data_IF_879896251771
#
_entry.id   IF_879896251771
#
_cell.length_a   1.000
_cell.length_b   1.000
_cell.length_c   1.000
_cell.angle_alpha   90.00
_cell.angle_beta   90.00
_cell.angle_gamma   90.00
#
_symmetry.space_group_name_H-M   'P 1'
#
loop_
_entity.id
_entity.type
_entity.pdbx_description
1 polymer ?
#
# COMPACT_ATOMS: atom_id res chain seq x y z
N UNK A 1 52.01 -11.31 -34.64
CA UNK A 1 52.47 -9.99 -35.36
C UNK A 1 51.64 -9.49 -35.70
N UNK A 2 51.23 -8.23 -35.36
CA UNK A 2 50.10 -7.53 -36.69
C UNK A 2 49.32 -7.03 -37.73
N UNK A 3 48.17 -6.71 -37.76
CA UNK A 3 47.89 -5.37 -36.86
C UNK A 3 46.53 -4.65 -37.46
N UNK A 4 45.81 -4.78 -36.84
CA UNK A 4 44.44 -3.36 -37.17
C UNK A 4 44.36 -3.09 -38.51
N UNK A 5 43.12 -2.44 -38.84
CA UNK A 5 42.42 -1.52 -38.60
C UNK A 5 41.25 -0.63 -39.39
N UNK A 6 40.24 -0.41 -39.13
CA UNK A 6 39.49 1.04 -39.70
C UNK A 6 38.26 1.02 -40.45
N UNK A 7 37.19 1.55 -40.33
CA UNK A 7 36.83 2.97 -39.04
C UNK A 7 35.50 3.41 -39.87
N UNK A 8 34.24 4.10 -39.50
CA UNK A 8 32.81 4.51 -38.95
C UNK A 8 33.27 5.88 -40.33
N UNK A 9 32.16 6.26 -40.67
CA UNK A 9 31.35 6.76 -40.88
C UNK A 9 29.83 7.44 -40.64
N UNK A 10 29.81 8.54 -40.00
CA UNK A 10 28.81 9.41 -39.53
C UNK A 10 28.69 10.76 -40.36
N UNK A 11 27.23 10.99 -40.81
CA UNK A 11 27.49 11.91 -41.57
C UNK A 11 25.39 12.25 -41.38
N UNK A 12 25.30 13.37 -41.18
CA UNK A 12 23.70 13.93 -41.26
C UNK A 12 23.40 14.81 -41.90
N UNK A 13 22.27 15.64 -42.40
CA UNK A 13 21.75 16.48 -43.13
C UNK A 13 20.16 17.13 -42.63
N UNK A 14 19.81 18.70 -42.41
CA UNK A 14 19.32 19.01 -42.02
C UNK A 14 18.74 19.97 -43.13
N UNK A 15 16.88 20.19 -42.61
CA UNK A 15 16.33 21.23 -42.94
C UNK A 15 15.85 21.43 -44.57
N UNK A 16 14.52 21.59 -44.95
CA UNK A 16 14.17 22.26 -45.98
C UNK A 16 12.77 22.91 -45.33
N UNK A 17 12.33 24.45 -45.22
CA UNK A 17 11.05 25.10 -44.83
C UNK A 17 10.22 25.62 -46.11
N UNK A 18 9.50 26.18 -46.33
CA UNK A 18 8.76 27.10 -47.13
C UNK A 18 7.56 26.71 -48.22
N UNK A 19 6.57 27.07 -48.39
CA UNK A 19 5.39 27.99 -47.93
C UNK A 19 4.08 28.37 -48.64
N UNK A 20 2.90 28.28 -48.00
CA UNK A 20 2.07 28.99 -48.53
C UNK A 20 0.04 28.52 -48.72
N UNK A 21 -0.44 29.36 -47.71
CA UNK A 21 -1.34 30.71 -47.65
C UNK A 21 -2.39 30.52 -48.82
N UNK A 22 -3.55 30.66 -47.75
CA UNK A 22 -4.78 31.49 -47.67
C UNK A 22 -5.75 32.02 -47.07
N UNK A 23 -5.97 33.42 -46.73
CA UNK A 23 -6.45 34.22 -45.98
C UNK A 23 -7.93 34.21 -45.95
N UNK A 24 -8.21 34.29 -44.91
CA UNK A 24 -9.73 35.86 -44.98
C UNK A 24 -10.77 35.50 -43.78
N UNK A 25 -10.84 36.21 -42.92
CA UNK A 25 -11.98 37.00 -42.06
C UNK A 25 -13.09 36.09 -41.51
N UNK A 26 -13.76 36.33 -40.29
CA UNK A 26 -14.88 36.98 -40.17
C UNK A 26 -15.29 36.59 -38.61
N UNK A 27 -15.03 37.40 -37.62
CA UNK A 27 -15.73 37.74 -36.61
C UNK A 27 -16.92 38.85 -36.69
N UNK A 28 -18.63 38.56 -35.74
CA UNK A 28 -18.53 39.18 -34.85
C UNK A 28 -19.36 39.05 -33.59
N UNK A 29 -19.14 39.17 -32.25
CA UNK A 29 -19.92 38.81 -31.18
C UNK A 29 -21.35 39.58 -31.22
N UNK A 30 -22.36 39.16 -30.62
CA UNK A 30 -23.05 39.68 -29.37
C UNK A 30 -24.18 38.67 -28.60
N UNK A 31 -24.36 39.15 -27.64
CA UNK A 31 -25.94 39.12 -26.59
C UNK A 31 -25.79 37.57 -26.51
N UNK A 32 -26.67 37.65 -25.53
CA UNK A 32 -27.73 38.70 -24.56
C UNK A 32 -27.80 37.47 -22.94
N UNK A 33 -27.74 38.55 -21.76
CA UNK A 33 -28.35 38.78 -20.20
C UNK A 33 -29.45 37.77 -19.85
N UNK A 34 -29.75 38.02 -18.63
CA UNK A 34 -31.25 37.91 -17.67
C UNK A 34 -31.49 36.63 -17.53
N UNK A 35 -31.57 36.35 -16.24
CA UNK A 35 -32.31 36.16 -15.78
C UNK A 35 -32.73 35.66 -14.07
N UNK A 36 -32.94 37.15 -13.13
CA UNK A 36 -33.78 36.84 -11.70
C UNK A 36 -35.07 36.42 -11.94
N UNK A 37 -35.40 35.34 -10.92
CA UNK A 37 -36.90 35.61 -10.81
C UNK A 37 -37.17 35.01 -9.47
N UNK A 38 -37.36 35.41 -8.07
CA UNK A 38 -37.88 35.38 -7.00
C UNK A 38 -39.56 35.03 -7.20
N UNK A 39 -40.47 34.11 -6.07
CA UNK A 39 -41.49 33.90 -5.92
C UNK A 39 -41.44 33.33 -4.90
N UNK A 40 -42.74 34.33 -3.89
CA UNK A 40 -43.11 34.20 -2.25
C UNK A 40 -44.04 33.83 -1.95
N UNK A 41 -44.25 32.95 -0.58
CA UNK A 41 -45.46 33.17 -0.10
C UNK A 41 -46.52 32.23 -0.19
N UNK A 42 -48.04 31.78 0.37
CA UNK A 42 -48.13 31.75 2.28
C UNK A 42 -47.75 30.79 3.04
N UNK A 43 -48.20 31.24 4.21
CA UNK A 43 -48.43 31.74 5.53
C UNK A 43 -49.77 31.16 6.38
N UNK A 44 -49.40 30.69 7.50
CA UNK A 44 -50.38 30.98 8.59
C UNK A 44 -50.24 31.59 10.43
N UNK A 45 -50.13 32.39 11.09
CA UNK A 45 -51.53 32.76 11.48
C UNK A 45 -50.57 32.59 12.91
N UNK A 46 -50.52 33.48 13.94
CA UNK A 46 -50.17 33.46 15.51
C UNK A 46 -52.06 33.32 16.02
N UNK A 47 -51.83 32.68 17.13
CA UNK A 47 -52.87 33.14 17.79
C UNK A 47 -52.55 33.22 19.51
N UNK A 48 -52.70 34.26 19.74
CA UNK A 48 -52.43 34.89 21.48
C UNK A 48 -54.04 34.59 21.65
N UNK A 49 -53.76 33.82 23.26
CA UNK A 49 -54.82 34.14 24.26
C UNK A 49 -53.87 34.46 25.58
N UNK A 50 -54.62 35.17 26.12
CA UNK A 50 -54.39 36.04 26.79
C UNK A 50 -54.82 35.95 28.88
N UNK A 51 -54.91 36.16 29.93
CA UNK A 51 -55.23 36.08 31.37
C UNK A 51 -55.28 35.18 31.64
N UNK A 52 -54.87 34.59 32.98
CA UNK A 52 -54.96 35.31 34.20
C UNK A 52 -53.81 35.19 35.48
N UNK A 53 -53.44 36.40 35.90
CA UNK A 53 -53.12 35.87 37.57
C UNK A 53 -53.54 35.64 38.55
N UNK A 54 -53.04 35.03 39.23
CA UNK A 54 -53.26 34.76 40.69
C UNK A 54 -51.99 34.58 41.89
N UNK A 55 -51.72 34.85 42.78
CA UNK A 55 -50.72 35.21 43.60
C UNK A 55 -50.42 34.64 44.58
N UNK A 56 -49.83 33.47 44.82
CA UNK A 56 -49.92 33.06 46.47
C UNK A 56 -48.26 32.80 46.66
N UNK A 57 -47.40 33.79 47.35
CA UNK A 57 -46.41 33.08 47.93
C UNK A 57 -45.35 32.19 47.66
N UNK A 58 -43.85 32.79 47.70
CA UNK A 58 -42.89 32.21 47.72
C UNK A 58 -42.58 31.41 48.77
N UNK A 59 -41.45 30.42 48.25
CA UNK A 59 -40.17 30.41 49.33
C UNK A 59 -39.14 28.95 47.63
N UNK A 60 -38.23 29.79 47.64
CA UNK A 60 -36.80 28.81 47.24
C UNK A 60 -36.69 29.01 46.19
N UNK A 61 -35.36 30.14 45.55
CA UNK A 61 -34.76 30.04 44.45
C UNK A 61 -34.01 29.06 43.68
N UNK A 62 -34.69 28.63 42.61
CA UNK A 62 -34.16 27.68 41.99
C UNK A 62 -33.33 28.84 40.53
N UNK A 63 -31.81 28.75 41.01
CA UNK A 63 -31.21 29.14 39.30
C UNK A 63 -31.14 28.04 38.82
N UNK A 64 -32.08 28.55 37.76
CA UNK A 64 -32.12 28.09 36.23
C UNK A 64 -30.35 27.37 35.91
N UNK A 65 -29.92 26.49 35.20
CA UNK A 65 -29.11 26.25 34.51
C UNK A 65 -28.90 27.10 33.58
N UNK A 66 -27.29 27.94 33.25
CA UNK A 66 -27.37 28.59 32.01
C UNK A 66 -27.39 27.20 31.08
N UNK A 67 -27.79 27.71 29.36
CA UNK A 67 -27.22 26.60 28.37
C UNK A 67 -25.66 27.36 28.76
N UNK A 68 -25.25 25.80 28.57
CA UNK A 68 -23.44 25.56 28.28
C UNK A 68 -23.53 25.37 26.60
N UNK A 69 -22.97 26.67 26.26
CA UNK A 69 -22.24 26.14 24.51
C UNK A 69 -21.76 25.13 24.73
N UNK A 70 -21.72 24.15 23.95
CA UNK A 70 -20.54 23.09 23.89
C UNK A 70 -19.57 23.90 23.89
N UNK A 71 -18.30 23.66 25.00
CA UNK A 71 -17.26 23.96 24.75
C UNK A 71 -16.18 22.66 24.44
N UNK A 72 -16.35 22.26 23.65
CA UNK A 72 -15.08 20.79 23.52
C UNK A 72 -14.05 21.00 24.68
N UNK A 73 -13.96 19.66 24.80
CA UNK A 73 -13.08 19.44 26.02
C UNK A 73 -11.58 20.06 25.66
N UNK A 74 -10.77 20.65 26.39
CA UNK A 74 -9.12 21.20 26.09
C UNK A 74 -8.40 19.21 25.39
N UNK A 75 -8.18 19.59 24.30
CA UNK A 75 -7.06 18.79 24.11
C UNK A 75 -6.61 17.81 24.89
N UNK A 76 -6.43 16.72 25.61
CA UNK A 76 -5.26 15.36 26.20
C UNK A 76 -4.40 16.23 25.93
N UNK A 77 -3.46 16.81 26.73
CA UNK A 77 -1.84 16.33 26.19
C UNK A 77 -1.49 15.21 26.36
N UNK A 78 -1.31 14.91 25.08
CA UNK A 78 -0.89 13.16 24.96
C UNK A 78 0.99 13.04 24.76
N UNK A 79 1.83 12.46 25.60
CA UNK A 79 3.18 12.35 25.62
C UNK A 79 3.10 12.15 24.08
N UNK A 80 3.87 13.21 23.46
CA UNK A 80 4.46 12.96 21.87
C UNK A 80 5.48 11.81 21.89
N UNK A 81 4.42 10.72 21.03
CA UNK A 81 5.71 9.73 19.96
C UNK A 81 4.48 8.64 20.44
N UNK A 82 5.06 7.46 19.97
CA UNK A 82 4.68 6.05 20.13
C UNK A 82 4.47 5.88 21.44
N UNK A 83 4.01 4.82 21.96
CA UNK A 83 4.18 4.65 23.52
C UNK A 83 4.91 3.02 23.10
N UNK A 84 5.60 2.21 24.50
CA UNK A 84 6.79 1.33 24.38
C UNK A 84 5.79 0.30 23.74
N UNK A 85 4.51 -0.57 24.28
CA UNK A 85 3.89 -1.76 23.61
C UNK A 85 3.09 -1.56 22.76
N UNK A 86 2.31 -2.36 21.65
CA UNK A 86 1.30 -2.36 21.35
C UNK A 86 -0.26 -2.31 21.83
N UNK A 87 0.04 -2.80 23.17
CA UNK A 87 -1.29 -2.43 23.81
C UNK A 87 -1.63 -1.09 24.19
N UNK A 88 -0.91 -0.27 24.60
CA UNK A 88 -0.91 1.12 25.28
C UNK A 88 -0.75 2.32 23.63
N UNK A 89 -0.31 1.34 22.77
CA UNK A 89 -0.95 2.65 21.61
C UNK A 89 -2.20 1.68 21.04
N UNK A 90 -3.07 0.70 21.09
CA UNK A 90 -3.94 0.61 20.94
C UNK A 90 -4.96 1.54 22.11
N UNK A 91 -4.83 1.74 23.16
CA UNK A 91 -5.60 2.59 24.23
C UNK A 91 -5.37 3.77 23.61
N UNK A 92 -3.97 4.24 22.95
CA UNK A 92 -3.97 5.73 22.48
C UNK A 92 -4.67 5.92 21.22
N UNK A 93 -5.15 5.16 20.55
CA UNK A 93 -5.80 4.77 19.27
C UNK A 93 -7.95 4.74 19.59
N UNK A 94 -7.96 4.71 20.54
CA UNK A 94 -8.77 4.07 20.76
C UNK A 94 -10.10 5.59 20.83
N UNK A 95 -9.42 6.31 21.80
CA UNK A 95 -10.78 7.57 21.23
C UNK A 95 -10.83 8.29 19.87
N UNK A 96 -10.18 7.86 19.00
CA UNK A 96 -10.19 8.40 17.60
C UNK A 96 -10.71 6.95 16.39
N UNK A 97 -10.49 5.54 16.83
CA UNK A 97 -10.63 4.93 16.34
C UNK A 97 -11.31 3.57 16.47
N UNK A 98 -11.87 3.84 17.67
CA UNK A 98 -12.16 2.74 18.58
C UNK A 98 -11.27 1.80 18.55
N UNK A 99 -11.71 -0.02 19.07
CA UNK A 99 -10.75 -0.75 19.44
C UNK A 99 -10.73 -1.41 18.10
N UNK A 100 -9.11 -1.85 18.22
CA UNK A 100 -8.50 -2.41 17.01
C UNK A 100 -9.60 -3.72 16.69
N UNK A 101 -9.57 -4.71 15.40
CA UNK A 101 -10.58 -5.34 15.35
C UNK A 101 -9.65 -7.06 15.80
N UNK A 102 -10.10 -7.91 16.25
CA UNK A 102 -9.30 -9.13 16.43
C UNK A 102 -9.11 -9.78 14.86
N UNK A 103 -8.10 -9.81 14.67
CA UNK A 103 -8.17 -10.55 13.51
C UNK A 103 -7.91 -11.78 12.97
N UNK A 104 -8.61 -12.29 12.48
CA UNK A 104 -9.67 -14.08 11.98
C UNK A 104 -8.91 -13.96 10.44
N UNK A 105 -8.13 -14.78 10.27
CA UNK A 105 -7.75 -14.88 8.63
C UNK A 105 -8.25 -16.08 7.86
N UNK A 106 -8.99 -16.95 8.84
CA UNK A 106 -9.88 -17.74 8.33
C UNK A 106 -11.16 -16.81 7.23
N UNK A 107 -11.20 -16.13 8.38
CA UNK A 107 -12.79 -14.91 8.01
C UNK A 107 -12.34 -14.09 6.50
N UNK A 108 -10.58 -14.01 6.54
CA UNK A 108 -10.58 -12.32 5.21
C UNK A 108 -10.52 -13.17 4.17
N UNK A 109 -10.42 -12.36 3.00
CA UNK A 109 -11.02 -12.49 2.18
C UNK A 109 -8.90 -12.84 1.47
N UNK A 110 -8.99 -13.90 0.50
CA UNK A 110 -7.48 -14.47 -0.16
C UNK A 110 -7.60 -13.55 -0.97
N UNK A 111 -6.14 -12.80 -1.25
CA UNK A 111 -5.98 -11.97 -2.44
C UNK A 111 -5.17 -12.94 -3.45
N UNK A 112 -6.32 -12.81 -4.78
CA UNK A 112 -6.30 -13.60 -5.91
C UNK A 112 -4.53 -13.62 -6.63
N UNK A 113 -3.74 -14.36 -6.60
CA UNK A 113 -2.70 -14.17 -8.08
C UNK A 113 -3.38 -14.47 -9.56
N UNK A 114 -2.92 -14.18 -10.26
CA UNK A 114 -3.21 -14.46 -11.95
C UNK A 114 -2.06 -14.26 -12.92
N UNK A 115 -2.23 -16.05 -13.84
CA UNK A 115 -1.08 -15.78 -14.36
C UNK A 115 -1.96 -16.49 -16.11
N UNK A 116 -2.00 -15.36 -17.21
CA UNK A 116 -2.95 -15.29 -18.27
C UNK A 116 -4.11 -15.41 -18.38
N UNK A 117 -4.54 -14.79 -17.04
CA UNK A 117 -6.25 -14.64 -16.81
C UNK A 117 -6.82 -15.93 -16.00
N UNK A 118 -5.44 -17.06 -15.39
CA UNK A 118 -5.95 -17.88 -14.87
C UNK A 118 -5.44 -17.89 -13.30
N UNK A 119 -6.26 -18.24 -12.10
CA UNK A 119 -5.63 -17.89 -10.85
C UNK A 119 -4.37 -19.19 -11.08
N UNK A 120 -3.79 -18.39 -10.15
CA UNK A 120 -2.74 -19.63 -9.84
C UNK A 120 -2.31 -19.13 -8.11
N UNK A 121 -0.90 -20.43 -7.92
CA UNK A 121 -0.97 -20.26 -6.49
C UNK A 121 0.76 -20.76 -6.87
N UNK A 122 1.33 -20.51 -5.31
CA UNK A 122 2.75 -20.12 -4.92
C UNK A 122 3.22 -19.30 -5.17
N UNK A 123 4.57 -19.39 -5.62
CA UNK A 123 5.86 -18.08 -5.48
C UNK A 123 5.51 -17.97 -7.30
N UNK A 124 5.49 -16.97 -7.47
CA UNK A 124 5.65 -16.32 -8.88
C UNK A 124 6.53 -15.01 -8.86
N UNK A 125 7.43 -15.77 -10.25
CA UNK A 125 8.13 -14.40 -10.27
C UNK A 125 7.70 -13.23 -11.40
N UNK A 126 6.39 -13.78 -12.02
CA UNK A 126 5.55 -13.17 -13.09
C UNK A 126 4.42 -13.97 -12.88
N UNK A 127 3.66 -12.44 -12.76
CA UNK A 127 2.31 -12.88 -13.05
C UNK A 127 1.31 -11.47 -13.03
N UNK A 128 -0.01 -11.61 -13.57
CA UNK A 128 -1.26 -10.43 -14.21
C UNK A 128 -0.60 -9.62 -13.19
N UNK A 129 -0.79 -9.60 -11.92
CA UNK A 129 -0.83 -8.55 -10.41
C UNK A 129 -0.07 -8.88 -9.49
N UNK A 130 1.37 -8.19 -9.71
CA UNK A 130 2.68 -8.36 -9.19
C UNK A 130 2.16 -7.61 -7.81
N UNK A 131 2.71 -7.86 -7.01
CA UNK A 131 3.04 -6.81 -5.91
C UNK A 131 3.72 -5.97 -5.57
N UNK A 132 4.34 -5.70 -6.18
CA UNK A 132 5.04 -4.22 -7.17
C UNK A 132 5.89 -3.85 -5.88
N UNK A 133 6.46 -4.25 -4.93
CA UNK A 133 7.69 -4.23 -4.00
C UNK A 133 8.86 -4.74 -3.59
N UNK A 134 9.39 -5.17 -5.47
CA UNK A 134 10.63 -5.89 -5.63
C UNK A 134 10.70 -6.94 -5.41
N UNK A 135 9.89 -8.06 -5.25
CA UNK A 135 10.24 -9.43 -4.59
C UNK A 135 8.72 -10.19 -5.43
N UNK A 136 9.20 -11.61 -5.19
CA UNK A 136 8.48 -12.75 -5.92
C UNK A 136 6.34 -12.37 -5.29
N UNK A 137 5.88 -12.45 -5.79
CA UNK A 137 4.24 -12.72 -5.66
C UNK A 137 3.99 -14.01 -5.17
N UNK A 138 3.64 -13.94 -4.12
CA UNK A 138 3.53 -15.21 -3.15
C UNK A 138 1.69 -15.39 -3.16
N UNK A 139 1.31 -16.55 -3.26
CA UNK A 139 -0.42 -16.95 -3.47
C UNK A 139 -0.65 -16.47 -1.51
N UNK A 140 -1.94 -16.37 -1.08
CA UNK A 140 -2.49 -17.17 0.07
C UNK A 140 -2.32 -15.72 1.02
N UNK A 141 -2.22 -14.43 0.79
CA UNK A 141 -2.32 -13.22 1.08
C UNK A 141 -3.57 -13.10 1.02
N UNK A 142 -3.79 -12.43 2.47
CA UNK A 142 -5.46 -12.34 2.57
C UNK A 142 -5.88 -10.71 3.12
N UNK A 143 -6.39 -10.11 2.83
CA UNK A 143 -7.24 -8.94 3.57
C UNK A 143 -8.69 -8.65 4.30
N UNK A 144 -8.93 -7.96 5.27
CA UNK A 144 -10.44 -7.71 5.65
C UNK A 144 -10.63 -6.58 6.31
N UNK A 145 -11.42 -6.19 5.95
CA UNK A 145 -12.16 -4.67 6.69
C UNK A 145 -13.07 -4.94 7.48
N UNK A 146 -13.13 -3.91 8.71
CA UNK A 146 -13.76 -4.36 9.46
C UNK A 146 -14.29 -2.91 9.78
N UNK A 147 -15.61 -2.67 10.09
CA UNK A 147 -16.31 -1.17 11.02
C UNK A 147 -15.62 -0.83 11.89
N UNK A 148 -15.73 -0.01 12.08
CA UNK A 148 -15.01 0.42 13.59
C UNK A 148 -15.79 -0.10 14.90
N UNK A 149 -15.39 -0.28 15.85
CA UNK A 149 -16.20 -0.17 17.22
C UNK A 149 -15.96 0.34 18.35
N UNK A 150 -16.54 1.00 18.94
CA UNK A 150 -16.25 1.62 20.95
C UNK A 150 -16.06 0.44 21.54
N UNK A 151 -15.55 0.30 22.59
CA UNK A 151 -15.05 -1.10 23.55
C UNK A 151 -16.37 -0.91 24.27
N UNK A 152 -17.74 -0.70 24.08
CA UNK A 152 -18.51 -1.37 24.54
C UNK A 152 -19.57 -2.15 23.26
N UNK A 153 -18.83 -2.44 21.83
CA UNK A 153 -19.34 -2.88 20.82
C UNK A 153 -19.67 -1.87 19.85
N UNK A 154 -20.63 -0.72 20.09
CA UNK A 154 -20.93 0.59 19.62
C UNK A 154 -20.41 1.24 18.32
N UNK A 155 -20.74 0.48 17.32
CA UNK A 155 -20.35 0.81 15.96
C UNK A 155 -19.55 2.52 15.72
N UNK A 156 -18.99 2.64 15.00
CA UNK A 156 -18.29 4.28 14.60
C UNK A 156 -17.82 3.71 13.04
N UNK A 157 -18.82 4.23 12.52
CA UNK A 157 -19.59 4.06 10.66
C UNK A 157 -18.55 5.54 9.84
N UNK A 158 -17.88 5.88 10.56
CA UNK A 158 -16.70 6.54 10.25
C UNK A 158 -15.40 5.88 10.28
N UNK A 159 -14.77 4.99 11.17
CA UNK A 159 -13.96 4.50 10.97
C UNK A 159 -13.82 3.01 10.58
N UNK A 160 -13.10 2.84 9.70
CA UNK A 160 -12.38 1.39 8.97
C UNK A 160 -11.30 0.70 9.70
N UNK A 161 -11.25 -0.19 10.09
CA UNK A 161 -10.02 -1.19 9.83
C UNK A 161 -10.10 -1.82 8.74
N UNK A 162 -8.35 -1.95 8.33
CA UNK A 162 -7.65 -3.08 7.36
C UNK A 162 -6.99 -3.88 8.11
N UNK A 163 -7.27 -5.12 7.80
CA UNK A 163 -6.01 -6.28 8.21
C UNK A 163 -5.36 -6.85 7.03
N UNK A 164 -4.04 -6.89 7.35
CA UNK A 164 -3.45 -7.44 6.05
C UNK A 164 -2.52 -8.32 6.42
N UNK A 165 -3.17 -9.90 5.92
CA UNK A 165 -1.71 -10.93 6.13
C UNK A 165 -1.21 -11.04 4.98
N UNK A 166 0.08 -10.49 5.12
CA UNK A 166 1.12 -10.60 3.76
C UNK A 166 1.31 -12.00 3.63
N UNK A 167 1.67 -13.47 2.57
CA UNK A 167 2.58 -14.14 2.84
C UNK A 167 3.67 -13.99 2.11
N UNK A 168 5.00 -14.43 2.66
CA UNK A 168 6.10 -14.42 1.97
C UNK A 168 6.66 -15.81 1.99
N UNK A 169 6.30 -17.07 2.12
CA UNK A 169 6.54 -18.05 2.28
C UNK A 169 6.42 -19.13 0.90
N UNK A 170 7.60 -19.65 1.31
CA UNK A 170 8.03 -20.66 0.12
C UNK A 170 7.12 -22.19 0.57
N UNK A 171 6.67 -22.10 1.81
CA UNK A 171 6.28 -23.64 1.84
C UNK A 171 5.29 -23.36 3.10
N UNK A 172 4.15 -24.34 2.89
CA UNK A 172 3.83 -24.44 3.91
C UNK A 172 3.92 -24.53 5.55
N UNK A 173 5.13 -25.28 5.41
CA UNK A 173 5.86 -25.27 6.81
C UNK A 173 6.42 -24.51 7.04
N UNK A 174 6.95 -23.49 7.07
CA UNK A 174 7.53 -22.28 7.46
C UNK A 174 6.85 -21.46 7.41
N UNK A 175 6.10 -20.37 8.09
CA UNK A 175 5.74 -19.67 7.82
C UNK A 175 6.55 -18.08 8.17
N UNK A 176 6.56 -17.68 6.77
CA UNK A 176 7.03 -16.17 6.60
C UNK A 176 6.14 -15.07 6.52
N UNK A 177 6.03 -14.50 7.04
CA UNK A 177 4.99 -13.03 6.75
C UNK A 177 4.68 -12.49 8.08
N UNK A 178 3.81 -11.49 7.66
CA UNK A 178 2.94 -10.65 8.65
C UNK A 178 1.65 -10.26 8.83
N UNK A 179 1.18 -9.56 9.90
CA UNK A 179 -0.20 -9.17 10.26
C UNK A 179 -0.27 -7.97 10.31
N UNK A 180 -0.63 -6.90 9.34
CA UNK A 180 -0.64 -5.86 9.69
C UNK A 180 -1.76 -5.33 9.60
N UNK A 181 -2.05 -4.34 10.62
CA UNK A 181 -3.61 -3.38 11.00
C UNK A 181 -3.51 -2.12 10.18
N UNK A 182 -4.14 -1.37 9.71
CA UNK A 182 -4.76 0.37 10.19
C UNK A 182 -6.05 0.56 9.91
N UNK A 183 -5.87 1.87 11.53
CA UNK A 183 -7.20 1.98 11.60
C UNK A 183 -7.19 3.39 10.81
N UNK A 184 -8.24 3.30 10.57
CA UNK A 184 -8.60 4.98 9.80
C UNK A 184 -10.23 5.47 9.99
N UNK A 185 -10.34 6.89 10.57
CA UNK A 185 -10.92 7.96 10.56
C UNK A 185 -11.52 8.49 9.59
N UNK A 186 -12.16 8.45 8.84
CA UNK A 186 -12.67 9.10 7.24
C UNK A 186 -13.24 10.58 7.46
N UNK A 187 -13.36 10.99 8.98
CA UNK A 187 -13.52 12.68 8.63
C UNK A 187 -12.49 13.09 9.76
N UNK A 188 -11.95 12.08 10.60
CA UNK A 188 -10.76 13.27 11.19
C UNK A 188 -9.40 13.08 10.47
N UNK A 189 -9.09 12.15 10.26
CA UNK A 189 -8.23 11.34 9.32
C UNK A 189 -7.20 10.52 10.21
N UNK A 190 -7.42 10.53 11.16
CA UNK A 190 -6.66 9.67 11.90
C UNK A 190 -6.52 8.42 12.00
N UNK A 191 -5.40 8.09 11.58
CA UNK A 191 -4.46 6.85 11.54
C UNK A 191 -3.90 6.12 12.47
N UNK A 192 -4.29 4.88 12.68
CA UNK A 192 -3.17 3.71 13.31
C UNK A 192 -2.52 2.77 12.49
N UNK A 193 -1.41 2.53 12.54
CA UNK A 193 -0.34 1.66 12.11
C UNK A 193 -0.23 0.50 13.49
N UNK A 194 -0.36 -1.34 12.94
CA UNK A 194 -0.02 -1.94 13.80
C UNK A 194 1.06 -2.80 12.37
N UNK A 195 1.84 -3.82 13.10
CA UNK A 195 2.29 -4.20 12.21
C UNK A 195 2.70 -5.38 13.17
N UNK A 196 2.34 -6.67 12.83
CA UNK A 196 3.12 -7.69 13.53
C UNK A 196 4.72 -7.69 12.99
N UNK A 197 5.72 -9.03 14.24
CA UNK A 197 6.73 -9.33 13.63
C UNK A 197 6.96 -10.14 12.42
N UNK A 198 8.07 -10.78 11.99
CA UNK A 198 8.02 -11.55 10.70
C UNK A 198 7.56 -12.95 11.22
N UNK A 199 7.70 -13.28 12.53
CA UNK A 199 7.20 -14.10 13.08
C UNK A 199 6.35 -15.05 13.58
N UNK A 200 5.55 -14.48 12.81
CA UNK A 200 3.70 -14.96 13.08
C UNK A 200 3.41 -16.43 13.19
N UNK A 201 4.28 -17.66 13.36
CA UNK A 201 4.16 -19.01 13.15
C UNK A 201 3.45 -19.21 14.26
N UNK A 202 2.86 -18.60 15.80
CA UNK A 202 2.70 -19.44 16.75
C UNK A 202 1.14 -19.29 16.30
N UNK A 203 0.58 -18.25 15.30
CA UNK A 203 -0.36 -17.75 15.60
C UNK A 203 -1.32 -18.07 14.36
N UNK A 204 -0.53 -18.06 12.97
CA UNK A 204 -0.70 -18.09 11.53
C UNK A 204 -0.34 -19.14 11.38
N UNK A 205 -1.14 -20.47 10.54
CA UNK A 205 -0.61 -21.31 9.83
C UNK A 205 -0.78 -20.96 7.92
N UNK A 206 -0.61 -21.66 7.32
CA UNK A 206 -0.94 -21.92 5.68
C UNK A 206 -0.85 -23.10 5.64
N UNK A 207 -2.35 -22.65 4.21
CA UNK A 207 -2.96 -23.56 4.00
C UNK A 207 -1.96 -24.57 2.98
N UNK A 208 -1.90 -25.86 2.77
CA UNK A 208 -0.90 -26.81 2.11
C UNK A 208 -1.21 -26.32 0.48
N UNK A 209 -2.09 -26.86 0.04
CA UNK A 209 -2.01 -26.43 -1.38
C UNK A 209 -2.04 -25.15 -2.30
N UNK A 210 -2.76 -24.23 -1.45
CA UNK A 210 -2.39 -22.61 -1.47
C UNK A 210 -1.58 -21.17 -0.94
N UNK A 211 -1.03 -21.90 -0.21
CA UNK A 211 -0.40 -20.97 0.46
C UNK A 211 -1.08 -19.79 1.50
N UNK A 212 -2.80 -20.11 1.36
CA UNK A 212 -3.07 -19.52 2.24
C UNK A 212 -3.52 -19.07 3.70
N UNK A 213 -3.20 -17.65 3.99
CA UNK A 213 -2.96 -17.46 5.32
C UNK A 213 -3.87 -18.05 6.09
N UNK A 214 -3.68 -18.73 7.51
CA UNK A 214 -4.91 -19.29 8.65
C UNK A 214 -4.47 -18.42 9.37
N UNK A 215 -5.81 -19.24 10.33
CA UNK A 215 -5.63 -18.62 12.21
C UNK A 215 -6.29 -17.04 12.66
N UNK A 216 -6.13 -16.99 13.67
CA UNK A 216 -6.29 -15.81 14.52
C UNK A 216 -5.05 -15.05 15.57
N UNK A 217 -4.95 -13.94 15.01
CA UNK A 217 -4.26 -13.01 15.91
C UNK A 217 -4.36 -12.78 17.34
N UNK A 218 -3.56 -12.38 18.23
CA UNK A 218 -4.02 -12.38 19.68
C UNK A 218 -4.57 -10.85 19.51
N UNK A 219 -5.08 -10.24 20.24
CA UNK A 219 -5.91 -9.06 20.71
C UNK A 219 -6.02 -8.38 22.15
N UNK A 220 -6.60 -7.32 22.37
CA UNK A 220 -6.26 -6.44 23.28
C UNK A 220 -6.62 -7.10 24.55
N UNK A 221 -7.95 -8.01 24.53
CA UNK A 221 -7.75 -8.98 25.83
C UNK A 221 -7.24 -9.63 26.68
N UNK A 222 -5.59 -10.04 25.63
CA UNK A 222 -4.81 -10.58 26.02
C UNK A 222 -3.47 -9.94 25.89
N UNK A 223 -3.36 -8.62 26.42
CA UNK A 223 -2.12 -7.95 26.27
C UNK A 223 -0.74 -8.07 26.20
N UNK A 224 -0.45 -9.20 26.89
CA UNK A 224 0.49 -10.01 26.92
C UNK A 224 1.29 -10.71 25.75
N UNK A 225 -0.32 -11.48 25.11
CA UNK A 225 0.19 -11.93 23.95
C UNK A 225 0.12 -11.00 22.56
N UNK A 226 -0.93 -10.28 22.89
CA UNK A 226 -0.62 -8.63 21.67
C UNK A 226 0.46 -7.95 21.98
N UNK A 227 1.70 -7.74 22.77
CA UNK A 227 2.23 -6.97 22.52
C UNK A 227 3.39 -7.86 21.94
N UNK A 228 3.38 -9.45 22.24
CA UNK A 228 4.30 -10.42 21.37
C UNK A 228 3.74 -10.39 19.81
N UNK A 229 2.67 -10.18 19.36
CA UNK A 229 2.45 -9.79 18.24
C UNK A 229 2.25 -9.16 17.36
N UNK A 230 2.28 -8.02 17.96
CA UNK A 230 2.47 -6.44 17.63
C UNK A 230 3.42 -5.19 17.86
N UNK A 231 3.89 -4.61 17.44
CA UNK A 231 4.72 -3.60 17.44
C UNK A 231 4.33 -2.61 17.40
N UNK A 232 4.44 -1.18 17.80
CA UNK A 232 4.51 0.20 17.95
C UNK A 232 5.32 0.44 16.14
N UNK A 233 5.15 1.48 15.15
CA UNK A 233 5.93 1.86 14.21
C UNK A 233 7.41 2.61 14.41
N UNK A 234 7.27 2.74 16.09
CA UNK A 234 8.57 2.86 16.17
C UNK A 234 9.45 3.82 15.58
N UNK A 235 10.76 4.06 15.56
CA UNK A 235 11.52 4.91 14.84
C UNK A 235 11.42 5.11 12.71
N UNK A 236 10.49 3.85 12.45
CA UNK A 236 10.31 4.22 10.88
C UNK A 236 8.68 5.09 11.13
N UNK A 237 9.33 5.64 10.31
CA UNK A 237 8.07 6.87 10.02
C UNK A 237 7.26 6.04 8.66
N UNK A 238 5.99 5.34 9.33
CA UNK A 238 5.00 4.82 7.66
C UNK A 238 4.61 5.78 7.10
N UNK A 239 4.38 6.93 7.61
CA UNK A 239 4.11 8.07 6.46
C UNK A 239 5.31 8.30 5.72
N UNK A 240 6.54 7.75 5.59
CA UNK A 240 7.56 7.54 4.17
C UNK A 240 7.07 7.11 3.07
N UNK A 241 6.01 5.83 3.20
CA UNK A 241 5.03 5.64 2.10
C UNK A 241 3.81 5.79 1.98
N UNK A 242 3.32 5.75 3.61
CA UNK A 242 1.39 6.24 3.41
C UNK A 242 1.63 8.19 4.01
N UNK A 243 2.62 8.98 2.91
CA UNK A 243 2.43 10.32 3.02
C UNK A 243 1.34 10.91 3.51
N UNK A 244 -0.03 10.58 2.88
CA UNK A 244 -1.11 11.58 2.65
C UNK A 244 -2.22 10.48 2.59
N UNK A 245 -2.24 9.07 2.64
CA UNK A 245 -3.15 8.04 2.19
C UNK A 245 -2.38 6.59 3.25
N UNK A 246 -2.98 6.66 4.21
CA UNK A 246 -3.19 5.67 5.03
C UNK A 246 -3.08 4.06 4.10
N UNK A 247 -3.60 3.78 2.89
CA UNK A 247 -3.96 3.05 2.43
C UNK A 247 -2.85 3.08 0.66
N UNK A 248 -2.16 2.49 0.62
CA UNK A 248 -1.41 2.04 -0.77
C UNK A 248 -2.30 1.15 -1.39
N UNK A 249 -2.84 1.31 -2.49
CA UNK A 249 -3.17 0.70 -3.80
C UNK A 249 -2.19 0.32 -4.83
N UNK A 250 -2.56 -0.85 -5.42
CA UNK A 250 -2.18 -1.51 -6.61
C UNK A 250 -3.06 -2.70 -7.03
N UNK A 251 -2.69 -3.30 -8.73
CA UNK A 251 -3.82 -4.13 -8.82
C UNK A 251 -3.33 -5.39 -8.05
N UNK A 252 -2.64 -6.10 -7.02
CA UNK A 252 -2.35 -7.15 -6.32
C UNK A 252 -3.29 -6.83 -5.13
N UNK A 253 -3.44 -5.64 -4.48
CA UNK A 253 -4.07 -5.51 -3.51
C UNK A 253 -5.57 -5.34 -3.62
N UNK A 254 -5.83 -4.59 -5.05
CA UNK A 254 -7.31 -4.32 -5.73
C UNK A 254 -7.98 -5.95 -6.00
N UNK A 255 -7.39 -6.76 -5.82
CA UNK A 255 -7.65 -8.09 -6.76
C UNK A 255 -8.37 -8.83 -5.76
N UNK A 256 -8.52 -8.50 -3.99
CA UNK A 256 -9.52 -9.12 -3.00
C UNK A 256 -10.61 -7.90 -2.89
N UNK A 257 -11.65 -8.51 -3.46
CA UNK A 257 -13.00 -8.34 -3.69
C UNK A 257 -13.58 -8.93 -2.29
N UNK A 258 -14.56 -7.74 -1.78
CA UNK A 258 -15.85 -7.89 -0.58
C UNK A 258 -16.42 -8.88 -1.64
N UNK A 259 -16.77 -9.77 -0.68
CA UNK A 259 -17.91 -11.13 -1.21
C UNK A 259 -19.28 -10.43 -1.66
N UNK A 260 -19.19 -10.90 -2.98
CA UNK A 260 -20.78 -10.79 -3.69
C UNK A 260 -20.62 -9.52 -3.85
N UNK A 261 -19.49 -8.08 -4.74
CA UNK A 261 -19.47 -7.23 -4.64
C UNK A 261 -18.03 -7.39 -5.89
N UNK A 262 -18.40 -5.90 -6.55
CA UNK A 262 -16.78 -5.60 -6.78
C UNK A 262 -15.93 -4.54 -6.06
N UNK A 263 -16.31 -4.13 -5.01
CA UNK A 263 -15.49 -3.22 -4.15
C UNK A 263 -14.55 -3.84 -3.53
N UNK A 264 -13.03 -3.12 -4.10
CA UNK A 264 -11.88 -3.48 -3.16
C UNK A 264 -12.40 -3.33 -1.87
N UNK A 265 -11.72 -4.82 -1.03
CA UNK A 265 -11.46 -5.10 0.48
C UNK A 265 -11.26 -3.47 1.23
N UNK A 266 -10.16 -3.22 0.21
CA UNK A 266 -9.06 -1.63 1.33
C UNK A 266 -10.17 -0.39 0.03
N UNK A 267 -9.92 0.17 1.21
CA UNK A 267 -11.57 1.52 0.07
C UNK A 267 -10.49 2.63 0.02
N UNK A 268 -11.43 3.08 -1.14
CA UNK A 268 -10.20 3.75 -2.19
C UNK A 268 -10.57 5.26 -0.77
N UNK A 269 -9.22 5.93 -1.51
CA UNK A 269 -9.66 7.24 -1.02
C UNK A 269 -9.56 8.27 -1.85
N UNK A 270 -10.13 9.74 -1.45
CA UNK A 270 -10.03 11.10 -2.46
C UNK A 270 -8.84 11.66 -2.56
N UNK A 271 -8.67 12.83 -3.04
CA UNK A 271 -7.45 14.10 -2.86
C UNK A 271 -7.71 14.47 -1.56
N UNK A 272 -8.86 14.89 -1.25
CA UNK A 272 -8.75 15.96 0.13
C UNK A 272 -9.20 14.91 1.01
N UNK A 273 -8.99 13.78 1.14
CA UNK A 273 -9.23 12.65 2.69
C UNK A 273 -7.85 13.43 3.63
N UNK A 274 -8.56 13.48 4.65
CA UNK A 274 -7.81 14.16 6.17
C UNK A 274 -6.79 12.87 6.13
N UNK A 275 -5.92 13.41 6.89
CA UNK A 275 -4.71 12.27 6.99
C UNK A 275 -3.88 12.91 8.25
N UNK A 276 -3.86 12.37 9.32
CA UNK A 276 -2.72 12.42 10.43
C UNK A 276 -2.13 11.12 11.11
N UNK A 277 -0.97 11.18 11.90
CA UNK A 277 -1.09 9.59 12.60
C UNK A 277 -1.11 9.52 14.01
N UNK A 278 -1.41 9.06 14.81
CA UNK A 278 -1.69 8.71 16.04
C UNK A 278 -0.67 8.69 16.59
N UNK A 279 -0.04 9.42 17.79
CA UNK A 279 1.68 9.05 18.16
C UNK A 279 2.18 9.50 17.40
N UNK A 280 2.03 9.88 15.98
CA UNK A 280 3.37 10.19 14.92
C UNK A 280 3.62 11.88 14.73
N UNK A 281 2.72 12.60 16.02
CA UNK A 281 2.92 13.85 16.25
C UNK A 281 3.96 14.71 15.47
N UNK A 282 5.36 14.02 16.20
CA UNK A 282 6.50 14.45 15.77
C UNK A 282 7.28 13.80 14.10
N UNK A 283 6.33 13.56 13.72
CA UNK A 283 6.88 12.68 12.44
C UNK A 283 6.96 13.79 10.99
N UNK A 284 7.31 13.97 9.79
CA UNK A 284 7.45 14.65 9.14
C UNK A 284 6.05 14.04 7.76
N UNK A 285 4.61 14.88 8.44
CA UNK A 285 3.77 14.68 7.57
C UNK A 285 3.50 15.43 6.43
N UNK A 286 4.68 15.89 5.82
CA UNK A 286 5.21 16.77 4.64
C UNK A 286 4.43 16.58 3.54
N UNK A 287 3.72 16.57 2.48
CA UNK A 287 3.21 16.38 1.29
C UNK A 287 4.09 17.25 0.10
N UNK A 288 3.89 17.03 -1.09
CA UNK A 288 4.06 17.63 -2.02
C UNK A 288 2.70 17.98 -2.78
N UNK A 289 2.27 19.52 -2.80
CA UNK A 289 1.26 20.57 -3.77
C UNK A 289 1.71 20.82 -4.83
N UNK A 290 1.01 20.80 -5.90
CA UNK A 290 1.50 21.77 -6.77
C UNK A 290 0.12 22.33 -7.68
N UNK A 291 0.24 23.46 -7.64
CA UNK A 291 -0.76 24.08 -8.20
C UNK A 291 -1.24 23.54 -9.77
N UNK A 292 -2.72 23.32 -9.91
CA UNK A 292 -2.91 22.73 -11.16
C UNK A 292 -2.65 21.67 -11.91
N UNK A 293 -1.52 20.73 -10.74
CA UNK A 293 -1.46 19.50 -11.46
C UNK A 293 -2.05 18.94 -11.27
N UNK A 294 -2.59 17.90 -12.12
CA UNK A 294 -3.77 16.90 -12.26
C UNK A 294 -3.68 16.02 -11.51
N UNK A 295 -2.32 15.20 -11.40
CA UNK A 295 -2.14 14.32 -10.73
C UNK A 295 -2.69 13.84 -9.33
N UNK A 296 -2.82 15.34 -8.77
CA UNK A 296 -3.45 15.26 -7.35
C UNK A 296 -5.33 15.48 -7.32
N UNK A 297 -5.80 15.48 -8.36
CA UNK A 297 -7.11 15.61 -8.19
C UNK A 297 -7.54 14.16 -7.80
N UNK A 298 -7.28 13.16 -8.34
CA UNK A 298 -7.85 12.10 -7.68
C UNK A 298 -7.28 11.10 -6.15
N UNK A 299 -5.98 11.30 -6.18
CA UNK A 299 -5.34 11.07 -5.00
C UNK A 299 -4.41 12.17 -4.70
N UNK A 300 -3.25 11.39 -3.62
CA UNK A 300 -2.19 12.43 -3.35
C UNK A 300 -1.00 10.70 -3.08
N UNK A 301 0.18 11.29 -3.30
CA UNK A 301 0.98 10.24 -3.37
C UNK A 301 2.88 10.28 -2.77
N UNK A 302 2.83 9.51 -2.39
CA UNK A 302 4.60 9.53 -1.61
C UNK A 302 5.90 9.47 -2.67
N UNK A 303 7.00 9.56 -2.72
CA UNK A 303 8.03 9.49 -2.95
C UNK A 303 8.37 8.26 -2.88
N UNK A 304 8.41 7.71 -2.05
CA UNK A 304 8.68 6.31 -1.73
C UNK A 304 7.91 5.39 -1.96
N UNK A 305 6.64 5.52 -1.99
CA UNK A 305 5.63 4.87 -3.21
C UNK A 305 6.00 4.79 -4.33
N UNK A 306 5.90 6.05 -4.88
CA UNK A 306 6.71 5.81 -6.38
C UNK A 306 7.98 5.20 -6.45
N UNK A 307 9.06 5.35 -5.69
CA UNK A 307 9.97 4.76 -6.30
C UNK A 307 9.74 3.51 -6.06
N UNK A 308 9.54 2.26 -4.93
CA UNK A 308 8.98 1.27 -5.04
C UNK A 308 8.34 1.13 -6.10
N UNK A 309 7.35 1.11 -6.71
CA UNK A 309 6.66 0.91 -7.75
C UNK A 309 7.34 1.12 -9.19
N UNK A 310 7.97 2.10 -9.08
CA UNK A 310 9.05 2.35 -10.39
C UNK A 310 9.49 1.28 -10.89
N UNK A 311 10.98 1.32 -9.64
CA UNK A 311 11.60 0.34 -9.40
C UNK A 311 11.78 -1.52 -9.33
N UNK A 312 10.22 -1.27 -9.15
CA UNK A 312 10.01 -2.91 -9.01
C UNK A 312 9.31 -2.98 -11.01
N UNK A 313 9.31 -2.13 -11.55
CA UNK A 313 8.86 -2.01 -12.99
C UNK A 313 7.62 -1.43 -13.20
N UNK A 314 6.62 -0.84 -12.60
CA UNK A 314 5.66 -0.35 -12.62
C UNK A 314 5.65 0.85 -13.15
N UNK A 315 5.21 1.25 -14.43
CA UNK A 315 4.96 2.35 -15.24
C UNK A 315 3.87 3.39 -14.74
N UNK A 316 3.55 4.26 -14.06
CA UNK A 316 2.30 5.28 -14.14
C UNK A 316 1.85 5.51 -15.23
N UNK A 317 2.32 5.86 -16.09
CA UNK A 317 2.07 6.06 -17.34
C UNK A 317 1.10 5.08 -18.39
N UNK A 318 1.50 4.10 -18.01
CA UNK A 318 0.86 2.91 -18.69
C UNK A 318 -0.36 2.84 -17.86
N UNK A 319 -0.74 2.84 -16.63
CA UNK A 319 -1.97 2.35 -15.93
C UNK A 319 -2.67 3.96 -15.63
N UNK A 320 -2.30 4.79 -15.17
CA UNK A 320 -2.58 6.05 -14.65
C UNK A 320 -2.78 6.91 -15.74
N UNK A 321 -3.64 7.90 -15.69
CA UNK A 321 -5.16 7.22 -15.00
C UNK A 321 -6.12 6.43 -15.36
N UNK A 322 -6.43 5.67 -14.54
CA UNK A 322 -7.14 4.45 -14.92
C UNK A 322 -8.01 4.28 -16.29
N UNK A 323 -8.60 5.92 -16.50
CA UNK A 323 -9.51 5.76 -17.66
C UNK A 323 -8.53 6.19 -18.92
N UNK A 324 -8.02 7.16 -19.07
CA UNK A 324 -7.15 7.55 -20.40
C UNK A 324 -5.27 7.22 -20.04
N UNK A 325 -5.17 6.23 -19.84
CA UNK A 325 -3.03 6.28 -19.19
C UNK A 325 -2.44 6.63 -19.62
N UNK A 326 -1.69 7.70 -19.17
CA UNK A 326 -0.13 8.82 -19.95
C UNK A 326 -0.61 9.54 -20.45
N UNK A 327 -2.33 10.15 -20.17
CA UNK A 327 -2.66 11.35 -19.97
C UNK A 327 -2.58 12.50 -19.62
N UNK A 328 -1.87 12.45 -18.45
CA UNK A 328 -1.13 13.25 -17.31
C UNK A 328 0.36 13.12 -17.02
N UNK A 329 1.41 12.71 -17.90
CA UNK A 329 2.26 12.53 -18.21
C UNK A 329 3.52 13.30 -17.72
N UNK A 330 2.92 14.66 -18.19
CA UNK A 330 3.42 15.94 -18.29
C UNK A 330 3.66 16.36 -16.65
N UNK A 331 2.47 16.12 -16.14
CA UNK A 331 2.12 16.46 -14.57
C UNK A 331 2.93 15.58 -13.60
N UNK A 332 2.99 14.33 -14.30
CA UNK A 332 3.86 13.06 -13.35
C UNK A 332 5.02 12.98 -13.35
N UNK A 333 5.77 13.66 -14.40
CA UNK A 333 7.19 14.67 -14.68
C UNK A 333 7.50 15.49 -14.07
N UNK A 334 6.02 16.71 -14.03
CA UNK A 334 6.70 17.72 -13.40
C UNK A 334 6.49 17.32 -11.53
N UNK A 335 5.76 16.74 -11.03
CA UNK A 335 5.72 16.36 -9.52
C UNK A 335 7.01 15.16 -9.38
N UNK A 336 7.76 14.23 -10.59
CA UNK A 336 8.87 13.84 -9.85
C UNK A 336 9.81 14.96 -10.37
N UNK A 337 9.91 15.76 -10.90
CA UNK A 337 11.05 16.67 -10.34
C UNK A 337 11.05 17.30 -9.03
N UNK A 338 9.80 17.29 -8.58
CA UNK A 338 9.86 18.79 -7.48
C UNK A 338 10.03 18.00 -6.10
N UNK A 339 9.15 16.09 -6.53
CA UNK A 339 10.55 14.99 -5.59
C UNK A 339 11.40 15.38 -5.56
N UNK A 340 12.35 15.46 -6.59
CA UNK A 340 13.66 15.28 -6.70
C UNK A 340 14.34 16.23 -6.49
N UNK A 341 14.20 17.54 -6.31
CA UNK A 341 14.76 18.91 -6.15
C UNK A 341 14.21 19.77 -5.37
N UNK A 342 13.04 19.56 -4.78
CA UNK A 342 12.41 20.06 -3.86
C UNK A 342 10.98 21.14 -4.84
N UNK A 343 9.64 21.26 -3.87
CA UNK A 343 8.80 21.90 -3.92
C UNK A 343 9.67 23.59 -4.76
N UNK A 344 10.72 24.01 -3.89
CA UNK A 344 10.72 25.33 -4.77
C UNK A 344 11.66 25.18 -5.72
N UNK A 345 11.92 23.89 -6.22
CA UNK A 345 12.24 23.97 -7.93
C UNK A 345 11.14 23.79 -9.05
N UNK A 346 9.86 24.05 -8.32
CA UNK A 346 8.91 24.33 -9.37
C UNK A 346 7.66 25.46 -9.07
N UNK A 347 7.47 26.26 -9.91
CA UNK A 347 6.58 27.09 -9.44
C UNK A 347 5.16 26.90 -9.18
N UNK A 348 4.45 27.45 -7.88
CA UNK A 348 3.22 26.83 -7.15
C UNK A 348 3.20 25.66 -7.18
N UNK A 349 4.81 25.11 -6.63
CA UNK A 349 4.56 23.91 -5.66
C UNK A 349 5.46 24.36 -4.36
N UNK A 350 4.43 23.12 -3.62
CA UNK A 350 4.48 23.98 -2.06
C UNK A 350 4.96 22.15 -0.68
N UNK A 351 4.96 22.34 -0.19
CA UNK A 351 5.24 21.87 0.99
C UNK A 351 3.59 21.87 1.95
N UNK A 352 3.44 20.73 1.80
CA UNK A 352 1.96 20.66 2.52
C UNK A 352 1.80 19.49 3.54
N UNK A 353 1.16 20.28 4.98
CA UNK A 353 0.42 18.96 5.84
C UNK A 353 -1.33 18.96 5.11
N UNK A 354 -1.51 17.52 4.96
CA UNK A 354 -2.75 16.77 5.00
C UNK A 354 -3.93 17.89 5.28
N UNK A 355 -4.97 17.64 5.15
CA UNK A 355 -6.43 18.22 5.75
C UNK A 355 -6.46 17.30 7.18
N UNK A 356 -6.70 17.72 8.06
CA UNK A 356 -6.94 16.85 8.92
C UNK A 356 -8.07 17.42 10.79
N UNK A 357 -8.32 16.76 11.18
CA UNK A 357 -9.49 17.05 12.39
C UNK A 357 -10.35 18.23 12.19
N UNK A 358 -10.70 18.50 10.73
CA UNK A 358 -11.28 19.18 10.34
C UNK A 358 -11.07 20.41 9.89
N UNK A 359 -10.07 20.32 9.81
CA UNK A 359 -9.13 21.58 9.35
C UNK A 359 -8.45 21.55 7.81
N UNK A 360 -8.35 22.39 7.38
CA UNK A 360 -7.90 22.63 5.72
C UNK A 360 -6.51 22.20 5.98
N UNK A 361 -5.77 21.30 5.06
CA UNK A 361 -4.36 21.16 4.83
C UNK A 361 -3.72 22.84 4.85
N UNK A 362 -2.39 22.20 5.22
CA UNK A 362 -1.83 23.69 5.64
C UNK A 362 -0.16 23.73 4.79
N UNK A 363 0.03 24.89 3.91
CA UNK A 363 1.33 25.38 3.72
C UNK A 363 2.40 25.28 4.87
N UNK A 364 3.40 24.63 5.00
CA UNK A 364 4.22 24.86 5.51
C UNK A 364 5.90 25.03 4.47
N UNK A 365 6.39 25.69 5.56
CA UNK A 365 8.16 26.25 4.94
C UNK A 365 8.92 25.05 5.65
N UNK A 366 10.36 25.76 5.26
CA UNK A 366 11.84 25.42 6.25
C UNK A 366 11.64 25.43 7.72
N UNK A 367 10.39 25.69 8.32
CA UNK A 367 10.08 25.56 9.77
C UNK A 367 9.60 24.94 10.64
N UNK A 368 8.95 23.93 9.55
CA UNK A 368 8.66 22.74 9.65
C UNK A 368 9.13 21.98 10.69
N UNK A 369 9.11 21.89 11.92
CA UNK A 369 9.97 21.47 12.80
C UNK A 369 10.25 19.59 13.11
N UNK A 370 9.33 19.11 11.82
CA UNK A 370 9.43 17.72 12.47
C UNK A 370 10.33 16.91 10.74
N UNK A 371 10.70 17.42 10.40
CA UNK A 371 11.63 17.77 8.74
C UNK A 371 12.72 16.21 8.52
N UNK A 372 12.18 14.93 8.28
CA UNK A 372 13.18 13.62 8.13
C UNK A 372 13.64 13.24 6.88
N UNK A 373 14.27 12.57 6.55
CA UNK A 373 15.72 12.50 5.38
C UNK A 373 14.90 12.21 4.40
N UNK A 374 13.91 11.69 4.26
CA UNK A 374 13.20 11.23 2.99
C UNK A 374 12.28 11.88 2.07
N UNK A 375 12.30 13.53 2.81
CA UNK A 375 11.03 14.27 2.44
C UNK A 375 12.44 15.49 2.24
N UNK A 376 13.95 15.50 2.37
CA UNK A 376 14.98 16.82 2.73
C UNK A 376 15.49 16.49 0.73
N UNK A 377 15.65 17.92 0.35
CA UNK A 377 16.44 17.61 -0.99
C UNK A 377 17.93 18.47 -1.23
N UNK A 378 18.43 17.24 -2.05
CA UNK A 378 19.70 17.82 -2.18
C UNK A 378 20.82 16.78 -2.29
N UNK A 379 21.92 16.99 -3.41
CA UNK A 379 22.89 15.78 -3.58
C UNK A 379 22.91 14.77 -3.23
N UNK A 380 22.36 13.46 -4.14
CA UNK A 380 23.51 12.24 -4.27
C UNK A 380 23.30 11.13 -3.34
N UNK A 381 22.97 11.17 -2.29
CA UNK A 381 22.32 10.19 -1.07
C UNK A 381 21.91 9.38 -2.28
N UNK A 382 22.70 8.21 -2.28
CA UNK A 382 21.84 7.31 -2.87
C UNK A 382 21.00 7.04 -1.44
N UNK A 383 19.53 6.93 -2.31
CA UNK A 383 17.81 6.16 -0.85
C UNK A 383 18.21 5.11 -1.40
N UNK A 384 19.51 4.88 -0.84
CA UNK A 384 19.17 3.01 0.18
C UNK A 384 18.65 3.35 1.64
N UNK A 385 17.36 2.77 1.41
CA UNK A 385 17.19 2.24 3.08
C UNK A 385 18.22 2.22 3.84
N UNK A 386 18.36 2.66 5.15
CA UNK A 386 18.93 2.11 6.02
C UNK A 386 19.83 0.57 6.25
N UNK A 387 20.63 0.77 5.54
CA UNK A 387 21.37 -0.95 5.44
C UNK A 387 22.18 -0.51 6.50
N UNK A 388 21.59 -1.02 7.62
CA UNK A 388 22.62 -2.30 8.61
C UNK A 388 22.91 -2.84 8.05
N UNK A 389 24.40 -2.57 8.46
CA UNK A 389 25.36 -3.82 7.28
C UNK A 389 25.28 -5.10 8.20
N UNK A 390 25.07 -6.19 7.54
CA UNK A 390 24.97 -6.90 8.05
C UNK A 390 25.49 -7.43 8.83
N UNK A 391 25.92 -8.03 10.15
CA UNK A 391 26.65 -9.00 11.32
C UNK A 391 27.10 -9.90 10.76
N UNK A 392 28.77 -10.01 11.30
CA UNK A 392 29.47 -10.75 10.48
C UNK A 392 28.80 -12.05 11.12
N UNK A 393 28.12 -12.86 11.59
CA UNK A 393 26.88 -13.58 12.21
C UNK A 393 26.17 -13.89 11.16
N UNK A 394 25.35 -13.01 10.45
CA UNK A 394 24.16 -12.69 9.76
C UNK A 394 24.97 -13.54 7.93
N UNK A 395 26.40 -12.95 7.93
CA UNK A 395 26.89 -13.62 6.54
C UNK A 395 27.60 -14.62 6.44
N UNK A 396 27.99 -15.45 7.94
CA UNK A 396 28.26 -16.45 7.81
C UNK A 396 27.26 -17.88 7.83
N UNK A 397 25.78 -17.23 8.22
CA UNK A 397 24.61 -17.73 8.28
C UNK A 397 23.85 -17.93 6.75
N UNK A 398 24.34 -16.95 5.97
CA UNK A 398 23.52 -16.97 4.69
C UNK A 398 24.86 -17.87 3.73
N UNK A 399 25.80 -17.94 3.74
CA UNK A 399 27.14 -18.59 3.13
C UNK A 399 26.56 -20.08 3.68
N UNK A 400 25.85 -20.25 4.39
CA UNK A 400 25.90 -21.63 4.95
C UNK A 400 24.82 -22.57 4.88
N UNK A 401 23.64 -21.26 4.39
CA UNK A 401 22.06 -21.78 4.09
C UNK A 401 22.38 -21.96 2.32
N UNK A 402 23.25 -21.17 1.70
CA UNK A 402 22.96 -21.09 0.31
C UNK A 402 24.04 -22.20 -0.84
N UNK A 403 24.71 -23.20 0.78
CA UNK A 403 25.40 -24.68 0.34
C UNK A 403 24.74 -25.60 0.46
N UNK A 404 23.33 -25.33 1.23
CA UNK A 404 22.59 -26.42 1.51
C UNK A 404 21.05 -26.08 0.28
N UNK A 405 21.31 -25.70 -0.65
CA UNK A 405 20.08 -25.02 -1.21
C UNK A 405 20.76 -25.83 -3.23
N UNK A 406 19.89 -26.77 -3.36
CA UNK A 406 20.63 -27.91 -4.68
C UNK A 406 20.73 -26.82 -5.79
N UNK A 407 19.12 -26.14 -5.98
CA UNK A 407 19.29 -24.79 -7.12
C UNK A 407 20.52 -24.04 -7.19
N UNK A 408 21.22 -24.53 -8.70
CA UNK A 408 22.54 -23.83 -8.85
C UNK A 408 21.62 -21.72 -9.07
N UNK A 409 20.63 -21.66 -9.62
CA UNK A 409 19.58 -20.66 -9.97
C UNK A 409 19.48 -19.56 -8.87
N UNK A 410 18.59 -20.35 -8.09
CA UNK A 410 18.06 -19.82 -6.73
C UNK A 410 19.39 -19.43 -6.21
N UNK A 411 19.97 -19.98 -5.77
CA UNK A 411 20.86 -19.82 -4.67
C UNK A 411 22.08 -18.16 -5.35
N UNK A 412 22.44 -18.12 -6.98
CA UNK A 412 22.42 -17.12 -7.47
C UNK A 412 21.83 -16.29 -7.55
N UNK A 413 20.53 -16.13 -7.41
CA UNK A 413 19.36 -15.20 -7.29
C UNK A 413 19.23 -14.58 -6.14
N UNK A 414 19.52 -15.27 -4.76
CA UNK A 414 20.05 -14.76 -3.24
C UNK A 414 21.04 -13.92 -3.76
N UNK A 415 21.64 -14.78 -4.04
CA UNK A 415 23.42 -13.57 -4.21
C UNK A 415 23.47 -12.61 -4.69
N UNK A 416 22.95 -12.27 -5.65
CA UNK A 416 22.84 -11.01 -6.72
C UNK A 416 21.72 -10.27 -5.31
N UNK A 417 20.33 -10.81 -4.80
CA UNK A 417 19.66 -10.08 -4.21
C UNK A 417 20.54 -9.55 -3.31
N UNK A 418 21.07 -10.13 -2.19
CA UNK A 418 22.13 -9.90 -0.91
C UNK A 418 23.00 -9.03 -1.59
N UNK A 419 23.58 -9.17 -2.72
CA UNK A 419 24.58 -7.73 -2.98
C UNK A 419 23.83 -6.66 -3.24
N UNK A 420 22.66 -6.49 -4.02
CA UNK A 420 22.00 -5.56 -4.18
C UNK A 420 20.94 -5.06 -2.96
N UNK A 421 20.36 -5.51 -2.14
CA UNK A 421 19.83 -4.96 -1.14
C UNK A 421 20.36 -4.60 0.28
N UNK A 422 21.59 -6.43 0.70
CA UNK A 422 21.86 -6.44 1.78
C UNK A 422 21.13 -7.38 2.40
N UNK A 423 21.15 -8.01 3.91
CA UNK A 423 20.86 -9.47 4.07
C UNK A 423 19.91 -8.67 5.33
N UNK A 424 18.32 -9.45 4.80
CA UNK A 424 17.39 -8.48 5.65
C UNK A 424 16.81 -10.03 6.59
N UNK A 425 16.47 -9.91 7.66
CA UNK A 425 15.78 -10.78 8.51
C UNK A 425 14.89 -12.03 7.90
N UNK A 426 14.14 -11.36 7.27
CA UNK A 426 12.85 -11.80 6.22
C UNK A 426 13.94 -12.72 5.23
N UNK A 427 14.72 -12.41 4.28
CA UNK A 427 15.68 -13.03 3.27
C UNK A 427 16.35 -14.13 3.77
N UNK A 428 16.67 -13.92 5.18
CA UNK A 428 17.70 -15.20 6.11
C UNK A 428 17.10 -15.86 6.37
N UNK A 429 15.00 -15.81 6.81
CA UNK A 429 14.60 -16.88 7.06
C UNK A 429 13.86 -17.39 5.96
N UNK A 430 13.04 -16.77 4.49
CA UNK A 430 12.89 -17.88 3.18
C UNK A 430 14.59 -18.24 2.80
N UNK A 431 15.87 -18.07 2.97
CA UNK A 431 16.46 -18.81 2.94
C UNK A 431 16.90 -20.19 3.59
N UNK A 432 16.47 -19.59 4.94
CA UNK A 432 16.41 -20.93 5.82
C UNK A 432 15.45 -22.05 5.73
N UNK A 433 14.24 -21.30 5.04
CA UNK A 433 13.23 -22.37 4.35
C UNK A 433 13.51 -22.83 3.07
N UNK A 434 14.09 -22.68 2.22
CA UNK A 434 14.79 -22.83 1.61
C UNK A 434 15.61 -24.12 1.34
N UNK A 435 16.94 -23.75 2.35
CA UNK A 435 18.29 -24.83 3.09
C UNK A 435 17.33 -26.21 3.61
N UNK A 436 16.36 -26.38 3.99
CA UNK A 436 15.71 -27.45 4.75
C UNK A 436 15.14 -28.43 3.95
N UNK A 437 14.96 -27.79 2.91
CA UNK A 437 14.44 -28.55 1.66
C UNK A 437 13.31 -29.68 1.97
N UNK A 438 12.84 -30.04 0.98
CA UNK A 438 11.51 -31.42 0.83
C UNK A 438 11.90 -32.27 0.62
N UNK A 439 12.31 -33.41 1.64
CA UNK A 439 12.64 -34.88 1.62
C UNK A 439 11.72 -35.70 0.15
N UNK A 440 10.80 -35.38 -0.28
CA UNK A 440 9.52 -35.62 -1.41
C UNK A 440 9.54 -35.38 -2.69
N UNK A 441 10.58 -34.45 -3.36
CA UNK A 441 10.81 -34.12 -4.51
C UNK A 441 11.59 -35.19 -5.46
N UNK A 442 12.43 -35.92 -4.98
CA UNK A 442 13.72 -36.50 -5.34
C UNK A 442 13.51 -37.99 -5.80
N UNK A 443 12.17 -38.36 -5.92
CA UNK A 443 11.56 -39.57 -6.07
C UNK A 443 10.76 -39.71 -7.36
N UNK A 444 11.08 -39.22 -8.48
CA UNK A 444 10.37 -39.59 -9.54
C UNK A 444 11.17 -39.06 -10.91
N UNK A 445 12.44 -39.98 -11.35
CA UNK A 445 13.13 -39.44 -12.29
C UNK A 445 14.42 -39.97 -12.27
N UNK A 446 14.76 -41.51 -12.32
CA UNK A 446 15.80 -42.04 -12.42
C UNK A 446 15.40 -43.92 -12.69
N UNK A 447 14.60 -44.07 -14.09
CA UNK A 447 14.50 -45.21 -13.87
C UNK A 447 14.55 -45.71 -15.67
N UNK A 448 15.19 -46.29 -16.26
CA UNK A 448 15.55 -46.91 -17.17
C UNK A 448 15.26 -46.13 -18.58
N UNK A 449 16.64 -46.05 -18.79
CA UNK A 449 17.46 -45.42 -20.41
C UNK A 449 18.36 -46.61 -20.56
N UNK A 450 18.43 -47.49 -20.58
CA UNK A 450 19.32 -48.69 -20.54
C UNK A 450 18.49 -49.66 -21.66
N UNK A 451 19.81 -49.20 -22.80
CA UNK A 451 20.35 -49.91 -24.02
C UNK A 451 19.01 -51.27 -24.47
N UNK A 452 18.51 -51.01 -25.72
CA UNK A 452 18.32 -52.37 -26.81
C UNK A 452 19.00 -52.04 -27.86
N UNK A 453 19.97 -53.37 -28.35
CA UNK A 453 19.98 -53.30 -29.93
C UNK A 453 19.22 -53.90 -30.40
N UNK A 454 18.81 -53.26 -31.87
CA UNK A 454 18.01 -54.16 -32.69
C UNK A 454 18.51 -55.76 -32.81
N UNK A 455 18.01 -56.69 -32.56
CA UNK A 455 17.88 -57.99 -33.06
C UNK A 455 16.86 -58.06 -33.79
N UNK A 456 17.09 -58.29 -35.53
CA UNK A 456 16.68 -58.88 -36.73
C UNK A 456 16.36 -60.36 -36.03
N UNK A 457 15.00 -60.80 -36.56
CA UNK A 457 14.95 -62.17 -36.55
C UNK A 457 14.22 -62.39 -37.79
N UNK A 458 14.06 -63.71 -38.77
CA UNK A 458 13.11 -63.82 -39.83
C UNK A 458 11.96 -64.28 -39.44
N UNK A 459 10.70 -64.31 -40.27
CA UNK A 459 9.97 -64.97 -40.09
C UNK A 459 9.20 -65.55 -41.99
N UNK A 460 8.86 -66.29 -41.76
CA UNK A 460 8.70 -66.92 -43.23
C UNK A 460 7.28 -66.63 -43.20
N UNK A 461 6.86 -65.86 -44.47
CA UNK A 461 5.40 -66.13 -44.89
C UNK A 461 5.29 -67.65 -46.65
N UNK A 462 4.58 -68.34 -45.74
CA UNK A 462 3.60 -69.22 -46.66
C UNK A 462 2.51 -68.68 -46.71
N UNK A 463 1.90 -68.55 -48.40
CA UNK A 463 0.88 -68.34 -48.75
C UNK A 463 0.83 -67.88 -50.42
N UNK A 464 0.34 -68.96 -51.12
CA UNK A 464 0.53 -69.03 -52.65
C UNK A 464 -1.20 -68.33 -53.11
N UNK A 465 -0.79 -68.09 -54.18
CA UNK A 465 -2.22 -67.86 -55.33
C UNK A 465 -2.68 -66.36 -55.76
N UNK A 466 -2.84 -66.13 -56.88
CA UNK A 466 -2.81 -66.58 -58.18
C UNK A 466 -3.29 -65.82 -59.20
N UNK A 467 -3.24 -65.87 -60.62
CA UNK A 467 -3.46 -65.46 -62.03
C UNK A 467 -2.57 -64.50 -62.42
N UNK A 468 -2.25 -64.88 -63.92
CA UNK A 468 -1.41 -64.62 -65.34
C UNK A 468 -0.64 -63.52 -65.22
#
# INVERSE_FOLDING_TARGET
MKNTLFAAIAIGVALVLLVSLVVVRGLPARFLDDSKATRRAPGSRIVQQKVQQKKVDQVGSEKRPRQVSGAQAPPVQRPRGFPKTAFEYAQMCEPELGVPPKVDLDKSVEIPLYVDGVRAYGELFTCDNPTLIGKSSVSGSTLQRYEGKAADGNPLPDVVWVAFGRNSSSSHKHVVGSVQMIGYNKKSGATGFFESSDRIGPWVTLDEETLRMRGEMPWIDEPDEFNKAFVTPGNTQCVQCHQSDPFITNSFINAAKIPGTDESVVPALDAESPYFVIGGENWDMRTIHIQGNACFECHRVGMATIDLFSGSGWDPNQHMPPHDPGSLAEDYRELLFAWRRGPEAVAGAEWMIPPARGQPGQVVGEDYPYQAAFNRTGKGAPRTLPKAGPSPASQEEVARLLKQIPDRSTRKAFDDWFQENGITEEALEKLRSLAEGDPQDDKADDKECLETRPQESPQERQGGQEVK
#
